data_IF_673568182632
#
_entry.id   IF_673568182632
#
_cell.length_a   1.000
_cell.length_b   1.000
_cell.length_c   1.000
_cell.angle_alpha   90.00
_cell.angle_beta   90.00
_cell.angle_gamma   90.00
#
_symmetry.space_group_name_H-M   'P 1'
#
loop_
_entity.id
_entity.type
_entity.pdbx_description
1 polymer ?
#
# COMPACT_ATOMS: atom_id res chain seq x y z
N UNK A 1 -1.45 8.61 -12.01
CA UNK A 1 -2.79 7.51 -12.69
C UNK A 1 -1.22 6.47 -13.96
N UNK A 2 -0.42 7.24 -14.84
CA UNK A 2 0.09 6.68 -15.93
C UNK A 2 0.90 5.84 -14.76
N UNK A 3 1.94 6.10 -14.00
CA UNK A 3 2.66 5.23 -13.27
C UNK A 3 2.17 4.18 -12.27
N UNK A 4 0.82 4.23 -12.14
CA UNK A 4 0.39 3.33 -11.37
C UNK A 4 -0.42 2.21 -12.27
N UNK A 5 -0.62 2.55 -13.91
CA UNK A 5 -1.50 1.82 -14.83
C UNK A 5 0.01 0.93 -15.00
N UNK A 6 1.39 1.69 -15.07
CA UNK A 6 2.65 0.91 -15.86
C UNK A 6 2.82 -0.33 -14.76
N UNK A 7 2.86 0.40 -13.28
CA UNK A 7 2.83 -0.56 -12.19
C UNK A 7 1.86 -1.78 -12.34
N UNK A 8 0.67 -1.67 -12.66
CA UNK A 8 -0.74 -3.08 -12.54
C UNK A 8 -0.08 -3.42 -13.37
N UNK A 9 0.60 -3.44 -14.75
CA UNK A 9 0.48 -3.80 -15.85
C UNK A 9 2.20 -4.79 -15.96
N UNK A 10 2.74 -4.26 -15.35
CA UNK A 10 4.26 -4.88 -15.00
C UNK A 10 4.48 -6.13 -14.80
N UNK A 11 5.27 -6.67 -15.79
CA UNK A 11 5.62 -8.14 -15.61
C UNK A 11 5.28 -8.64 -14.57
N UNK A 12 6.09 -8.18 -13.00
CA UNK A 12 6.05 -8.93 -12.19
C UNK A 12 4.81 -9.00 -11.72
N UNK A 13 3.53 -7.98 -11.42
CA UNK A 13 2.28 -8.24 -10.94
C UNK A 13 1.14 -9.23 -12.19
N UNK A 14 1.75 -8.95 -13.51
CA UNK A 14 1.22 -9.74 -14.76
C UNK A 14 1.52 -11.25 -14.57
N UNK A 15 2.39 -11.59 -14.60
CA UNK A 15 2.85 -13.19 -13.81
C UNK A 15 2.31 -13.63 -12.57
N UNK A 16 2.19 -12.55 -11.85
CA UNK A 16 1.30 -13.71 -10.27
C UNK A 16 -0.25 -13.81 -10.65
N UNK A 17 -0.50 -12.90 -12.10
CA UNK A 17 -1.83 -13.60 -12.56
C UNK A 17 -2.06 -15.55 -12.71
N UNK A 18 -1.00 -15.85 -12.99
CA UNK A 18 -0.76 -17.03 -13.13
C UNK A 18 -1.36 -17.65 -11.96
N UNK A 19 -0.94 -17.52 -10.96
CA UNK A 19 -1.45 -18.65 -9.63
C UNK A 19 -2.51 -18.07 -9.09
N UNK A 20 -2.94 -17.31 -9.55
CA UNK A 20 -4.58 -17.09 -8.75
C UNK A 20 -5.18 -18.19 -8.65
N UNK A 21 -5.22 -19.05 -9.78
CA UNK A 21 -6.08 -20.73 -9.42
C UNK A 21 -5.43 -20.86 -8.04
N UNK A 22 -4.71 -21.45 -8.08
CA UNK A 22 -3.99 -22.27 -6.76
C UNK A 22 -3.90 -21.46 -5.44
N UNK A 23 -3.57 -20.05 -5.81
CA UNK A 23 -4.55 -19.10 -4.28
C UNK A 23 -5.39 -19.79 -3.84
N UNK A 24 -6.84 -19.52 -4.79
CA UNK A 24 -8.03 -20.21 -4.70
C UNK A 24 -8.00 -21.42 -3.77
N UNK A 25 -7.39 -22.43 -4.54
CA UNK A 25 -7.50 -23.88 -3.97
C UNK A 25 -6.87 -24.00 -2.89
N UNK A 26 -5.66 -23.72 -2.83
CA UNK A 26 -4.71 -23.94 -1.03
C UNK A 26 -4.55 -23.00 -0.48
N UNK A 27 -6.00 -21.81 -0.42
CA UNK A 27 -5.91 -20.44 0.16
C UNK A 27 -4.41 -19.63 0.80
N UNK A 28 -3.69 -19.48 -0.28
CA UNK A 28 -2.60 -18.51 0.22
C UNK A 28 -2.15 -17.17 -0.27
N UNK A 29 -1.31 -16.69 -0.36
CA UNK A 29 -1.09 -15.33 -0.50
C UNK A 29 -0.10 -15.15 -2.38
N UNK A 30 -0.90 -14.72 -2.87
CA UNK A 30 -0.73 -14.60 -4.12
C UNK A 30 0.88 -14.40 -5.10
N UNK A 31 1.50 -13.72 -4.48
CA UNK A 31 2.86 -12.96 -4.09
C UNK A 31 4.11 -14.29 -3.91
N UNK A 32 3.30 -14.64 -2.72
CA UNK A 32 4.22 -16.18 -2.17
C UNK A 32 4.00 -17.13 -3.09
N UNK A 33 3.13 -17.67 -3.79
CA UNK A 33 2.82 -18.56 -4.47
C UNK A 33 3.95 -18.35 -5.90
N UNK A 34 3.76 -17.46 -6.20
CA UNK A 34 4.54 -17.08 -7.41
C UNK A 34 5.81 -17.09 -7.06
N UNK A 35 6.50 -16.22 -6.24
CA UNK A 35 8.20 -15.85 -5.98
C UNK A 35 8.88 -16.39 -4.60
N UNK A 36 7.76 -17.32 -3.91
CA UNK A 36 8.38 -18.02 -3.06
C UNK A 36 8.87 -16.92 -1.49
N UNK A 37 8.31 -15.67 -2.05
CA UNK A 37 8.71 -14.91 -1.09
C UNK A 37 7.96 -13.73 -0.47
N UNK A 38 7.77 -12.46 0.25
CA UNK A 38 6.76 -12.11 0.63
C UNK A 38 6.98 -10.88 -0.43
N UNK A 39 5.77 -10.04 -0.38
CA UNK A 39 5.70 -8.80 -1.73
C UNK A 39 7.16 -8.03 -1.27
N UNK A 40 6.85 -6.87 0.02
CA UNK A 40 8.00 -6.94 0.61
C UNK A 40 9.50 -6.90 0.28
N UNK A 41 9.53 -8.68 0.78
CA UNK A 41 11.15 -8.97 0.53
C UNK A 41 11.28 -8.81 -1.35
N UNK A 42 10.54 -9.30 -1.61
CA UNK A 42 10.95 -8.92 -2.96
C UNK A 42 10.89 -7.93 -3.92
N UNK A 43 10.28 -6.55 -3.48
CA UNK A 43 10.81 -5.20 -3.52
C UNK A 43 12.16 -5.13 -3.03
N UNK A 44 12.64 -5.87 -2.38
CA UNK A 44 14.47 -5.54 -1.85
C UNK A 44 15.27 -6.32 -3.00
N UNK A 45 14.93 -7.23 -3.98
CA UNK A 45 15.36 -8.22 -5.01
C UNK A 45 15.30 -7.20 -6.43
N UNK A 46 14.37 -6.67 -7.09
CA UNK A 46 14.32 -5.99 -7.51
C UNK A 46 14.31 -4.38 -7.65
N UNK A 47 15.32 -3.89 -7.98
CA UNK A 47 15.47 -2.44 -7.75
C UNK A 47 14.35 -1.86 -8.73
N UNK A 48 14.31 -2.14 -10.44
CA UNK A 48 13.78 -1.60 -11.42
C UNK A 48 11.90 -1.87 -11.03
N UNK A 49 11.71 -2.89 -10.32
CA UNK A 49 10.25 -3.37 -10.08
C UNK A 49 9.84 -2.21 -8.84
N UNK A 50 10.81 -2.29 -7.51
CA UNK A 50 10.43 -1.32 -6.56
C UNK A 50 10.39 0.30 -7.22
N UNK A 51 11.11 0.19 -7.96
CA UNK A 51 11.37 2.31 -8.76
C UNK A 51 9.69 2.26 -9.04
N UNK A 52 9.38 1.42 -10.38
CA UNK A 52 8.06 1.13 -10.87
C UNK A 52 6.86 1.26 -9.74
N UNK A 53 6.81 0.39 -8.50
CA UNK A 53 6.29 0.39 -7.80
C UNK A 53 5.64 1.64 -6.70
N UNK A 54 7.14 2.41 -5.76
CA UNK A 54 7.28 3.53 -5.92
C UNK A 54 6.35 4.93 -6.67
N UNK A 55 7.00 5.07 -7.85
CA UNK A 55 6.33 5.91 -8.59
C UNK A 55 4.91 5.71 -8.83
N UNK A 56 4.40 4.86 -8.85
CA UNK A 56 3.00 3.82 -8.86
C UNK A 56 2.15 4.64 -7.70
N UNK A 57 2.66 4.46 -6.52
CA UNK A 57 1.64 4.72 -5.04
C UNK A 57 1.93 5.96 -4.89
N UNK A 58 3.21 6.57 -5.35
CA UNK A 58 3.44 8.40 -4.96
C UNK A 58 2.28 9.01 -6.11
N UNK A 59 1.95 8.71 -7.30
CA UNK A 59 1.14 9.11 -8.10
C UNK A 59 -0.31 9.13 -8.17
N UNK A 60 -0.46 7.71 -7.32
CA UNK A 60 -2.11 7.43 -6.65
C UNK A 60 -2.08 8.43 -5.18
N UNK A 61 -1.40 8.33 -4.93
CA UNK A 61 -1.57 9.13 -3.46
C UNK A 61 -1.49 10.07 -3.36
N UNK A 62 -0.97 11.20 -4.21
CA UNK A 62 -0.83 12.20 -4.67
C UNK A 62 -2.24 12.95 -4.63
N UNK A 63 -2.90 12.21 -5.66
CA UNK A 63 -4.57 12.48 -6.29
C UNK A 63 -5.53 11.88 -4.73
N UNK A 64 -5.50 10.78 -4.54
CA UNK A 64 -6.09 10.68 -3.15
C UNK A 64 -6.09 11.74 -2.29
N UNK A 65 -4.88 11.67 -1.34
CA UNK A 65 -4.50 13.21 -0.40
C UNK A 65 -4.91 14.59 -1.37
N UNK A 66 -4.76 14.81 -2.25
CA UNK A 66 -5.52 16.11 -2.88
C UNK A 66 -6.67 16.27 -2.16
N UNK A 67 -7.82 15.16 -2.91
CA UNK A 67 -9.18 14.73 -2.40
C UNK A 67 -9.58 14.85 -1.32
N UNK A 68 -9.09 14.10 -0.21
CA UNK A 68 -9.28 14.20 0.99
C UNK A 68 -9.01 15.54 1.96
N UNK A 69 -7.95 16.26 1.40
CA UNK A 69 -7.42 17.69 1.88
C UNK A 69 -8.97 18.72 1.45
N UNK A 70 -9.19 18.52 0.41
CA UNK A 70 -11.15 19.23 -0.02
C UNK A 70 -11.64 18.98 0.72
N UNK A 71 -11.95 17.77 1.28
CA UNK A 71 -13.02 17.71 2.30
C UNK A 71 -12.81 17.48 3.37
N UNK A 72 -11.95 17.57 3.66
CA UNK A 72 -11.41 16.85 5.39
C UNK A 72 -10.82 18.26 5.86
N UNK A 73 -11.08 18.57 6.79
CA UNK A 73 -10.10 20.41 6.95
C UNK A 73 -9.69 20.28 8.51
N UNK A 74 -9.78 18.69 9.15
CA UNK A 74 -9.30 18.42 10.13
C UNK A 74 -8.27 18.46 10.90
N UNK A 75 -7.31 18.63 9.34
CA UNK A 75 -5.85 18.60 9.87
C UNK A 75 -5.26 19.29 10.22
N UNK A 76 -6.14 20.90 10.44
CA UNK A 76 -5.18 21.94 10.75
C UNK A 76 -5.00 22.24 12.19
N UNK A 77 -5.81 20.90 13.04
CA UNK A 77 -5.22 21.29 14.79
C UNK A 77 -4.73 19.93 14.99
N UNK A 78 -3.75 19.18 13.66
CA UNK A 78 -3.15 18.03 13.73
C UNK A 78 -1.92 18.64 14.34
N UNK A 79 -1.15 18.31 15.30
CA UNK A 79 0.49 19.08 15.76
C UNK A 79 1.61 17.89 15.35
N UNK A 80 0.91 16.34 14.75
CA UNK A 80 2.31 15.54 14.77
C UNK A 80 1.50 14.44 13.64
N UNK A 81 1.59 14.29 12.47
CA UNK A 81 0.96 13.52 11.60
C UNK A 81 2.12 12.50 11.52
N UNK A 82 2.37 10.99 11.77
CA UNK A 82 2.88 10.44 11.14
C UNK A 82 2.50 9.06 10.09
N UNK A 83 3.50 9.30 8.80
CA UNK A 83 2.86 8.36 7.89
C UNK A 83 3.54 7.18 7.46
N UNK A 84 2.81 6.14 8.37
CA UNK A 84 3.44 4.51 8.45
C UNK A 84 3.43 3.91 7.69
N UNK A 85 4.47 3.54 6.63
CA UNK A 85 4.90 2.64 5.27
C UNK A 85 4.76 3.50 3.88
N UNK A 86 4.90 5.11 4.20
CA UNK A 86 5.10 5.83 3.13
C UNK A 86 6.10 5.63 1.99
N UNK A 87 5.75 5.70 0.82
CA UNK A 87 6.03 5.07 -0.52
C UNK A 87 7.95 5.65 -0.53
N UNK A 88 8.32 5.19 -0.13
CA UNK A 88 10.12 5.24 -0.25
C UNK A 88 10.72 3.90 1.08
N UNK A 89 10.32 3.04 0.41
CA UNK A 89 10.65 1.74 0.84
C UNK A 89 12.29 1.33 1.26
N UNK A 90 12.89 2.52 2.56
CA UNK A 90 14.32 2.15 3.45
C UNK A 90 13.88 0.57 4.17
N UNK A 91 14.72 0.08 3.78
CA UNK A 91 14.24 -1.17 4.94
C UNK A 91 14.82 -1.10 6.13
N UNK A 92 14.00 -0.83 7.53
CA UNK A 92 14.50 0.14 8.46
C UNK A 92 13.41 -0.46 9.64
N UNK A 93 13.58 -0.63 10.56
CA UNK A 93 12.86 -1.63 11.73
C UNK A 93 12.10 -0.06 12.03
N UNK A 94 10.18 -0.35 12.30
CA UNK A 94 9.70 1.38 13.27
C UNK A 94 10.14 0.78 14.61
N UNK A 95 10.76 2.27 15.07
CA UNK A 95 10.60 1.91 16.77
C UNK A 95 9.16 2.01 18.04
N UNK A 96 8.86 2.80 17.69
CA UNK A 96 7.61 3.46 18.23
C UNK A 96 6.96 4.63 17.97
N UNK A 97 5.80 5.04 18.24
CA UNK A 97 4.98 6.00 17.30
C UNK A 97 5.25 7.62 18.94
N UNK A 98 5.27 8.54 18.46
CA UNK A 98 5.47 9.44 19.64
C UNK A 98 4.08 10.05 19.81
N UNK A 99 3.59 9.73 21.40
CA UNK A 99 2.80 10.46 22.36
C UNK A 99 1.32 10.66 21.69
N UNK A 100 0.57 11.06 22.58
CA UNK A 100 -1.11 10.96 22.73
C UNK A 100 -2.27 11.47 21.32
N UNK A 101 -1.21 12.39 20.63
CA UNK A 101 -1.61 13.07 19.47
C UNK A 101 -1.20 12.63 18.49
N UNK A 102 -0.57 11.73 18.05
CA UNK A 102 -0.02 11.31 16.73
C UNK A 102 -1.57 10.41 15.86
N UNK A 103 -2.01 10.98 14.75
CA UNK A 103 -2.66 10.14 13.83
C UNK A 103 -1.40 8.89 13.20
N UNK A 104 -2.12 7.92 12.58
CA UNK A 104 -1.36 7.24 12.12
C UNK A 104 -2.23 7.00 10.69
N UNK A 105 -1.12 7.19 9.69
CA UNK A 105 -1.67 6.99 8.33
C UNK A 105 -1.28 5.71 7.46
N UNK A 106 -2.39 4.87 7.75
CA UNK A 106 -1.90 3.57 7.03
C UNK A 106 -1.88 3.81 5.39
N UNK A 107 -1.37 2.52 4.93
CA UNK A 107 -1.01 2.96 3.08
C UNK A 107 -2.71 2.53 2.83
N UNK A 108 -2.85 2.84 1.39
CA UNK A 108 -4.14 3.31 0.75
C UNK A 108 -5.05 1.99 0.81
N UNK A 109 -4.29 0.86 0.56
CA UNK A 109 -4.87 -0.43 0.07
C UNK A 109 -5.27 -1.18 1.28
N UNK A 110 -4.76 -1.05 2.58
CA UNK A 110 -5.19 -1.58 4.00
C UNK A 110 -6.50 -0.70 4.15
N UNK A 111 -6.42 1.08 4.16
CA UNK A 111 -7.39 1.87 4.39
C UNK A 111 -8.79 1.53 3.45
N UNK A 112 -8.81 0.90 2.23
CA UNK A 112 -9.83 0.88 1.20
C UNK A 112 -10.38 -0.78 2.01
N UNK A 113 -9.55 -1.29 2.52
CA UNK A 113 -9.90 -2.80 3.13
C UNK A 113 -10.84 -2.63 4.31
N UNK A 114 -10.01 -1.75 5.42
CA UNK A 114 -10.67 -1.14 6.48
C UNK A 114 -11.99 -0.32 6.46
N UNK A 115 -12.01 0.47 5.17
CA UNK A 115 -13.31 1.40 5.24
C UNK A 115 -14.63 0.29 4.38
N UNK A 116 -14.21 -0.75 4.23
CA UNK A 116 -15.19 -2.04 3.34
C UNK A 116 -15.37 -3.14 4.53
N UNK A 117 -14.85 -2.97 5.25
CA UNK A 117 -14.65 -4.45 6.76
C UNK A 117 -15.91 -3.60 7.55
N UNK A 118 -15.82 -2.08 7.82
CA UNK A 118 -16.71 -1.25 9.00
C UNK A 118 -17.68 -1.27 8.26
N UNK A 119 -18.04 -1.15 6.68
CA UNK A 119 -19.59 -1.15 6.07
C UNK A 119 -20.36 -2.23 6.36
N UNK A 120 -19.63 -3.23 6.47
CA UNK A 120 -20.02 -4.69 6.44
C UNK A 120 -21.06 -4.90 7.42
N UNK A 121 -19.91 -4.64 8.83
CA UNK A 121 -20.25 -4.60 10.37
C UNK A 121 -21.52 -3.77 10.51
N UNK A 122 -22.14 -2.87 9.85
CA UNK A 122 -22.91 -2.21 10.12
C UNK A 122 -24.44 -2.65 9.52
N UNK A 123 -24.61 -3.70 9.46
CA UNK A 123 -25.89 -4.58 9.13
C UNK A 123 -26.61 -5.35 10.26
#
# INVERSE_FOLDING_TARGET
MAPLALMNQDKVLMDNWYYLKDVVLQRGILFNMADGMTTFEYHGTDPRFNKVFNEGMNSHSVIIMKKILEKYCDFDHVKVLVDVGGVEHVGGEFESVPSEDAILRWNIEDALFDMLAKNQMAK
#
